data_IF_951348426170
#
_entry.id   IF_951348426170
#
_cell.length_a   1.000
_cell.length_b   1.000
_cell.length_c   1.000
_cell.angle_alpha   90.00
_cell.angle_beta   90.00
_cell.angle_gamma   90.00
#
_symmetry.space_group_name_H-M   'P 1'
#
loop_
_entity.id
_entity.type
_entity.pdbx_description
1 polymer ?
#
# COMPACT_ATOMS: atom_id res chain seq x y z
N UNK A 1 21.62 10.47 -14.73
CA UNK A 1 20.53 9.18 -14.13
C UNK A 1 22.02 8.40 -15.07
N UNK A 2 21.94 6.86 -14.32
CA UNK A 2 22.35 5.52 -15.05
C UNK A 2 21.30 4.80 -15.57
N UNK A 3 20.17 4.57 -15.22
CA UNK A 3 19.56 3.47 -15.62
C UNK A 3 18.49 3.80 -16.68
N UNK A 4 18.23 3.22 -17.23
CA UNK A 4 16.45 3.62 -18.22
C UNK A 4 15.50 2.53 -17.71
N UNK A 5 14.60 2.74 -17.32
CA UNK A 5 13.25 2.30 -17.00
C UNK A 5 11.78 2.48 -18.52
N UNK A 6 11.52 1.18 -18.30
CA UNK A 6 10.56 1.69 -19.48
C UNK A 6 9.11 1.33 -18.89
N UNK A 7 8.28 2.01 -18.99
CA UNK A 7 6.75 1.83 -18.06
C UNK A 7 5.87 0.69 -19.49
N UNK A 8 4.79 0.39 -19.01
CA UNK A 8 4.08 -0.57 -19.44
C UNK A 8 2.97 0.11 -20.74
N UNK A 9 3.13 1.70 -20.76
CA UNK A 9 2.84 2.19 -22.02
C UNK A 9 3.76 2.90 -22.90
N UNK A 10 4.88 2.17 -22.39
CA UNK A 10 6.25 2.51 -23.59
C UNK A 10 6.85 4.34 -23.10
N UNK A 11 6.85 4.57 -22.09
CA UNK A 11 7.43 6.43 -21.54
C UNK A 11 8.53 5.82 -20.86
N UNK A 12 9.90 6.39 -21.18
CA UNK A 12 11.22 5.75 -20.42
C UNK A 12 11.17 7.20 -19.76
N UNK A 13 11.62 6.13 -18.67
CA UNK A 13 12.29 7.50 -17.17
C UNK A 13 13.64 7.19 -17.19
N UNK A 14 14.58 8.30 -17.21
CA UNK A 14 15.71 8.42 -16.75
C UNK A 14 16.17 8.22 -15.21
N UNK A 15 16.39 7.56 -14.37
CA UNK A 15 16.25 7.35 -12.81
C UNK A 15 17.80 7.22 -12.56
N UNK A 16 17.94 7.33 -11.12
CA UNK A 16 19.17 7.04 -10.51
C UNK A 16 18.98 5.70 -9.86
N UNK A 17 20.20 4.75 -10.05
CA UNK A 17 20.30 3.58 -9.16
C UNK A 17 20.60 3.80 -8.25
N UNK A 18 21.19 4.94 -7.88
CA UNK A 18 21.52 4.83 -6.12
C UNK A 18 19.84 5.05 -5.29
N UNK A 19 19.40 5.94 -6.02
CA UNK A 19 17.61 6.01 -5.71
C UNK A 19 16.69 5.26 -5.04
N UNK A 20 16.96 4.11 -6.39
CA UNK A 20 16.28 2.50 -6.65
C UNK A 20 16.82 1.69 -5.08
N UNK A 21 17.80 1.68 -5.04
CA UNK A 21 18.84 0.84 -3.88
C UNK A 21 18.60 1.84 -2.51
N UNK A 22 18.43 2.91 -2.39
CA UNK A 22 17.55 3.71 -0.83
C UNK A 22 16.33 3.29 -0.78
N UNK A 23 15.83 4.00 -2.01
CA UNK A 23 14.20 3.52 -1.35
C UNK A 23 13.24 2.73 -1.94
N UNK A 24 13.94 1.37 -2.68
CA UNK A 24 13.21 0.52 -2.74
C UNK A 24 14.31 -1.05 -2.66
N UNK A 25 13.58 -2.25 -2.85
CA UNK A 25 14.52 -3.38 -2.68
C UNK A 25 14.76 -3.85 -4.11
N UNK A 26 14.94 -2.53 -5.49
CA UNK A 26 15.20 -2.67 -6.60
C UNK A 26 16.91 -2.74 -7.13
N UNK A 27 17.39 -3.56 -6.94
CA UNK A 27 18.41 -3.88 -7.61
C UNK A 27 19.05 -4.04 -9.04
N UNK A 28 18.97 -3.17 -9.85
CA UNK A 28 19.12 -3.48 -11.17
C UNK A 28 20.52 -4.26 -11.32
N UNK A 29 20.46 -5.30 -11.70
CA UNK A 29 22.30 -5.83 -12.04
C UNK A 29 22.48 -5.59 -13.45
N UNK A 30 22.11 -4.47 -14.23
CA UNK A 30 22.73 -4.43 -15.40
C UNK A 30 22.77 -2.99 -15.76
N UNK A 31 23.75 -1.97 -16.24
CA UNK A 31 23.94 -0.73 -16.45
C UNK A 31 23.56 -0.33 -17.75
N UNK A 32 23.10 -1.45 -18.82
CA UNK A 32 22.94 -1.27 -20.50
C UNK A 32 21.78 -1.44 -21.24
N UNK A 33 21.16 -1.79 -19.68
CA UNK A 33 19.92 -2.53 -20.57
C UNK A 33 18.64 -1.73 -20.24
N UNK A 34 17.74 -1.66 -21.28
CA UNK A 34 16.22 -0.73 -20.93
C UNK A 34 15.41 -1.76 -19.45
N UNK A 35 15.02 -1.36 -18.53
CA UNK A 35 14.33 -2.18 -17.46
C UNK A 35 12.84 -1.61 -18.02
N UNK A 36 11.82 -3.03 -18.14
CA UNK A 36 10.71 -3.31 -18.23
C UNK A 36 10.13 -3.56 -17.03
N UNK A 37 9.26 -2.14 -16.66
CA UNK A 37 8.56 -2.56 -15.90
C UNK A 37 6.49 -2.53 -16.50
N UNK A 38 6.05 -3.17 -15.31
CA UNK A 38 4.85 -3.37 -15.79
C UNK A 38 3.40 -2.43 -15.27
N UNK A 39 4.40 -1.41 -14.57
CA UNK A 39 3.41 -0.07 -14.07
C UNK A 39 3.38 0.99 -15.25
N UNK A 40 2.02 1.61 -15.20
CA UNK A 40 1.84 3.24 -16.34
C UNK A 40 2.86 4.04 -15.82
N UNK A 41 3.04 4.78 -17.01
CA UNK A 41 3.78 5.83 -16.33
C UNK A 41 3.57 7.06 -15.48
N UNK A 42 2.08 6.92 -15.18
CA UNK A 42 0.96 7.64 -14.53
C UNK A 42 1.70 7.32 -12.92
N UNK A 43 1.46 5.82 -12.66
CA UNK A 43 2.05 5.28 -11.58
C UNK A 43 3.39 5.42 -11.12
N UNK A 44 4.56 5.49 -12.23
CA UNK A 44 5.77 5.45 -11.94
C UNK A 44 6.05 6.64 -11.98
N UNK A 45 5.58 7.91 -12.63
CA UNK A 45 5.62 9.17 -12.06
C UNK A 45 5.77 9.35 -10.82
N UNK A 46 4.14 8.71 -10.27
CA UNK A 46 3.94 9.17 -8.52
C UNK A 46 4.89 8.55 -7.78
N UNK A 47 5.65 7.57 -7.80
CA UNK A 47 5.78 6.13 -7.10
C UNK A 47 7.18 7.07 -6.76
N UNK A 48 8.62 7.57 -8.24
CA UNK A 48 9.36 8.32 -8.18
C UNK A 48 9.49 9.71 -7.76
N UNK A 49 8.15 10.16 -7.37
CA UNK A 49 7.99 11.51 -6.60
C UNK A 49 8.32 11.34 -4.89
N UNK A 50 8.31 9.92 -4.60
CA UNK A 50 8.32 9.78 -3.12
C UNK A 50 9.82 8.92 -2.75
N UNK A 51 10.63 9.12 -4.07
CA UNK A 51 11.88 8.44 -4.01
C UNK A 51 12.70 9.70 -4.31
N UNK A 52 12.72 10.76 -4.75
CA UNK A 52 13.26 11.50 -5.08
C UNK A 52 13.07 12.76 -3.57
N UNK A 53 14.05 13.71 -3.63
CA UNK A 53 14.28 15.17 -2.57
C UNK A 53 13.38 15.89 -2.99
N UNK A 54 11.73 15.72 -3.25
CA UNK A 54 10.76 16.72 -3.35
C UNK A 54 9.82 16.99 -2.54
N UNK A 55 8.48 17.75 -2.61
CA UNK A 55 6.99 17.80 -2.41
C UNK A 55 6.35 16.52 -2.36
N UNK A 56 5.92 15.78 -1.17
CA UNK A 56 4.79 14.95 -1.77
C UNK A 56 3.88 15.26 -2.55
N UNK A 57 3.27 14.08 -3.63
CA UNK A 57 2.13 14.21 -4.68
C UNK A 57 1.05 14.60 -3.56
N UNK A 58 0.25 15.62 -4.11
CA UNK A 58 -1.34 15.71 -3.68
C UNK A 58 -2.15 14.51 -4.74
N UNK A 59 -2.51 13.47 -3.43
CA UNK A 59 -2.94 12.22 -3.81
C UNK A 59 -4.18 12.40 -3.80
N UNK A 60 -5.03 13.65 -3.36
CA UNK A 60 -6.72 13.70 -3.50
C UNK A 60 -7.16 14.46 -4.58
N UNK A 61 -5.94 14.85 -5.48
CA UNK A 61 -6.29 15.41 -6.91
C UNK A 61 -5.82 14.20 -8.34
N UNK A 62 -5.91 12.90 -7.54
CA UNK A 62 -5.36 11.65 -8.48
C UNK A 62 -6.65 10.72 -8.15
N UNK A 63 -6.93 10.15 -9.71
CA UNK A 63 -7.95 9.35 -9.67
C UNK A 63 -7.42 8.09 -8.75
N UNK A 64 -8.55 7.68 -8.60
CA UNK A 64 -8.85 6.38 -7.72
C UNK A 64 -8.13 5.06 -8.18
N UNK A 65 -8.20 4.38 -10.07
CA UNK A 65 -7.88 4.01 -10.45
C UNK A 65 -6.11 3.68 -10.07
N UNK A 66 -5.50 5.06 -10.69
CA UNK A 66 -3.89 5.07 -10.35
C UNK A 66 -3.34 5.27 -9.00
N UNK A 67 -4.36 5.66 -8.24
CA UNK A 67 -3.81 5.52 -6.65
C UNK A 67 -4.08 3.79 -6.29
N UNK A 68 -4.75 3.34 -6.74
CA UNK A 68 -4.97 1.87 -6.79
C UNK A 68 -3.53 1.03 -7.43
N UNK A 69 -3.51 1.26 -8.74
CA UNK A 69 -2.36 0.98 -8.76
C UNK A 69 -1.08 1.27 -8.00
N UNK A 70 -1.21 2.45 -8.14
CA UNK A 70 0.22 2.89 -7.23
C UNK A 70 -0.12 2.23 -5.98
N UNK A 71 -0.83 1.99 -5.11
CA UNK A 71 -0.78 1.38 -3.93
C UNK A 71 0.38 -0.23 -4.04
N UNK A 72 -0.65 -0.68 -4.94
CA UNK A 72 0.19 -2.00 -5.46
C UNK A 72 1.81 -1.89 -5.68
N UNK A 73 2.07 -0.91 -6.67
CA UNK A 73 3.49 -0.80 -6.61
C UNK A 73 4.49 -0.45 -5.58
N UNK A 74 3.92 0.34 -4.81
CA UNK A 74 5.20 1.13 -3.82
C UNK A 74 4.89 -0.48 -2.74
N UNK A 75 4.42 -1.41 -2.59
CA UNK A 75 4.42 -2.38 -1.70
C UNK A 75 5.69 -3.22 -2.68
N UNK A 76 4.53 -4.07 -3.76
CA UNK A 76 5.65 -4.47 -5.11
C UNK A 76 7.16 -4.17 -4.64
N UNK A 77 7.52 -2.82 -4.77
CA UNK A 77 8.93 -2.35 -4.70
C UNK A 77 9.32 -1.80 -3.05
N UNK A 78 8.34 -2.43 -2.33
CA UNK A 78 8.36 -2.07 -0.78
C UNK A 78 9.06 -0.47 -0.93
N UNK A 79 8.57 0.92 -1.03
CA UNK A 79 8.53 1.80 -1.02
C UNK A 79 8.07 2.66 -0.27
N UNK A 80 8.70 2.12 0.91
CA UNK A 80 8.34 2.63 2.58
C UNK A 80 7.57 4.36 2.74
N UNK A 81 8.60 5.06 1.78
CA UNK A 81 8.29 6.45 2.50
C UNK A 81 6.67 6.64 1.61
N UNK A 82 6.07 6.21 0.52
CA UNK A 82 4.90 6.21 -0.11
C UNK A 82 3.64 4.96 0.95
N UNK A 83 4.08 4.11 1.73
CA UNK A 83 3.10 2.86 2.05
C UNK A 83 2.04 3.41 3.28
N UNK A 84 2.71 3.69 3.92
CA UNK A 84 1.82 4.98 4.93
C UNK A 84 0.94 5.80 4.65
N UNK A 85 1.34 6.70 3.93
CA UNK A 85 0.44 7.41 2.89
C UNK A 85 -0.74 7.15 2.09
N UNK A 86 -0.23 5.99 1.32
CA UNK A 86 -1.48 5.45 0.17
C UNK A 86 -2.31 4.37 1.10
N UNK A 87 -1.85 3.97 2.27
CA UNK A 87 -2.70 3.64 3.77
C UNK A 87 -4.16 4.08 3.81
N UNK A 88 -3.53 5.25 4.27
CA UNK A 88 -4.32 6.56 4.81
C UNK A 88 -5.30 7.00 3.14
N UNK A 89 -5.11 6.97 2.23
CA UNK A 89 -5.83 7.16 0.89
C UNK A 89 -6.74 6.29 0.54
N UNK A 90 -6.54 4.79 0.87
CA UNK A 90 -7.13 3.69 0.61
C UNK A 90 -8.38 4.02 1.44
N UNK A 91 -8.24 4.16 2.66
CA UNK A 91 -8.85 4.43 4.00
C UNK A 91 -10.32 5.56 3.53
N UNK A 92 -9.43 6.60 2.98
CA UNK A 92 -10.35 7.49 2.69
C UNK A 92 -11.19 6.96 1.42
N UNK A 93 -11.40 6.54 0.73
CA UNK A 93 -11.92 5.70 -0.08
C UNK A 93 -12.68 4.36 -0.29
N UNK A 94 -12.46 3.94 1.19
CA UNK A 94 -13.84 3.11 1.82
C UNK A 94 -15.34 3.12 1.15
N UNK A 95 -15.59 4.54 1.33
CA UNK A 95 -17.28 4.99 1.11
C UNK A 95 -17.74 4.85 -0.33
N UNK A 96 -16.50 5.10 -1.03
CA UNK A 96 -16.72 4.45 -2.62
C UNK A 96 -16.46 3.43 -3.10
N UNK A 97 -15.44 2.96 -2.64
CA UNK A 97 -14.43 1.59 -3.25
C UNK A 97 -14.61 0.50 -2.14
N UNK A 98 -15.50 0.23 -1.74
CA UNK A 98 -15.10 -0.88 -0.25
C UNK A 98 -14.21 -1.65 -1.17
N UNK A 99 -14.56 -2.78 -1.78
CA UNK A 99 -14.49 -3.67 -2.31
C UNK A 99 -13.16 -3.76 -2.75
N UNK A 100 -12.75 -2.94 -3.81
CA UNK A 100 -11.19 -2.35 -4.00
C UNK A 100 -10.59 -2.68 -2.62
N UNK A 101 -10.94 -1.56 -1.99
CA UNK A 101 -10.00 -1.12 -0.45
C UNK A 101 -9.94 -2.55 0.10
N UNK A 102 -10.57 -3.71 0.50
CA UNK A 102 -11.09 -4.71 0.91
C UNK A 102 -10.22 -5.75 0.89
N UNK A 103 -9.56 -5.64 -0.97
CA UNK A 103 -8.83 -6.64 -1.84
C UNK A 103 -7.91 -6.36 -1.46
N UNK A 104 -7.35 -5.05 -1.41
CA UNK A 104 -5.62 -4.61 -1.43
C UNK A 104 -5.69 -4.93 0.14
N UNK A 105 -6.00 -4.40 0.93
CA UNK A 105 -6.07 -5.08 2.50
C UNK A 105 -6.04 -6.55 2.79
N UNK A 106 -6.36 -7.11 2.27
CA UNK A 106 -6.09 -8.54 2.25
C UNK A 106 -5.43 -9.14 1.61
N UNK A 107 -4.56 -8.52 0.98
CA UNK A 107 -3.24 -8.99 -0.07
C UNK A 107 -2.11 -8.15 0.72
N UNK A 108 -2.17 -7.26 1.28
CA UNK A 108 -1.17 -6.32 1.76
C UNK A 108 -1.32 -6.87 3.68
N UNK A 109 -2.54 -7.57 4.34
CA UNK A 109 -2.30 -7.96 5.68
C UNK A 109 -2.65 -6.56 6.38
N UNK A 110 -3.62 -5.53 5.90
CA UNK A 110 -3.89 -4.39 6.61
C UNK A 110 -5.07 -4.67 7.39
N UNK A 111 -5.18 -5.53 8.97
CA UNK A 111 -6.58 -5.81 9.40
C UNK A 111 -7.53 -4.67 10.29
N UNK A 112 -6.87 -3.52 10.50
CA UNK A 112 -8.05 -1.97 10.58
C UNK A 112 -8.24 -2.13 9.09
N UNK A 113 -7.69 -1.53 8.13
CA UNK A 113 -8.61 -1.61 7.13
C UNK A 113 -9.19 -2.69 6.06
N UNK A 114 -9.21 -3.77 6.59
CA UNK A 114 -9.96 -5.46 6.04
C UNK A 114 -11.04 -5.25 6.98
N UNK A 115 -11.36 -4.37 8.24
CA UNK A 115 -12.22 -4.66 8.85
C UNK A 115 -13.42 -3.55 8.99
N UNK A 116 -12.64 -2.50 8.58
CA UNK A 116 -13.35 -1.11 7.98
C UNK A 116 -14.34 -1.20 7.10
N UNK A 117 -13.12 -1.77 5.53
CA UNK A 117 -13.60 -1.84 4.60
C UNK A 117 -14.60 -3.23 4.63
N UNK A 118 -14.78 -4.15 5.17
CA UNK A 118 -15.62 -5.47 5.16
C UNK A 118 -17.43 -5.05 5.69
N UNK A 119 -17.08 -3.89 6.77
CA UNK A 119 -18.54 -3.33 7.11
C UNK A 119 -18.88 -2.84 6.60
N UNK A 120 -18.22 -1.84 5.71
CA UNK A 120 -18.64 -1.09 4.56
C UNK A 120 -19.05 -1.77 3.41
N UNK A 121 -18.70 -3.20 3.13
CA UNK A 121 -19.44 -3.82 2.33
C UNK A 121 -20.39 -4.64 2.85
N UNK A 122 -21.26 -4.49 3.76
CA UNK A 122 -22.42 -5.37 4.45
C UNK A 122 -23.35 -5.53 3.38
N UNK A 123 -23.66 -3.89 2.59
CA UNK A 123 -24.88 -3.95 2.17
C UNK A 123 -25.11 -4.22 1.28
N UNK A 124 -23.72 -4.93 0.53
CA UNK A 124 -23.73 -5.67 -0.67
C UNK A 124 -24.59 -6.90 -1.04
N UNK A 125 -25.06 -7.30 -2.19
CA UNK A 125 -25.96 -8.32 -2.50
C UNK A 125 -24.69 -9.05 -2.61
N UNK A 126 -25.03 -10.46 -2.16
CA UNK A 126 -24.12 -11.65 -2.20
C UNK A 126 -23.51 -12.32 -3.31
N UNK A 127 -24.14 -12.40 -4.95
CA UNK A 127 -23.76 -12.63 -6.29
C UNK A 127 -22.82 -11.86 -6.70
N UNK A 128 -23.30 -10.06 -6.67
CA UNK A 128 -21.80 -9.23 -6.98
C UNK A 128 -20.49 -9.63 -6.74
N UNK A 129 -20.66 -9.67 -5.22
CA UNK A 129 -19.56 -10.20 -3.69
C UNK A 129 -18.77 -11.07 -4.36
N UNK A 130 -19.26 -12.21 -4.82
CA UNK A 130 -18.80 -13.19 -4.97
C UNK A 130 -18.33 -13.40 -6.62
N UNK A 131 -18.65 -12.37 -7.23
CA UNK A 131 -18.13 -12.36 -8.47
C UNK A 131 -16.84 -11.09 -8.52
N UNK A 132 -16.95 -10.62 -7.59
CA UNK A 132 -15.32 -9.83 -7.02
C UNK A 132 -14.44 -10.26 -6.27
N UNK A 133 -14.59 -11.14 -5.46
CA UNK A 133 -13.43 -11.32 -4.27
C UNK A 133 -13.53 -13.31 -4.60
N UNK A 134 -12.02 -13.54 -4.06
CA UNK A 134 -11.92 -14.95 -3.89
C UNK A 134 -13.17 -15.92 -3.34
N UNK A 135 -13.09 -16.86 -3.46
CA UNK A 135 -14.09 -17.31 -2.58
C UNK A 135 -13.92 -18.08 -1.10
N UNK A 136 -12.69 -17.96 -0.37
CA UNK A 136 -12.51 -17.90 1.12
C UNK A 136 -12.78 -16.81 1.32
N UNK A 137 -12.56 -15.47 0.93
CA UNK A 137 -12.44 -14.30 1.20
C UNK A 137 -14.08 -14.01 1.30
N UNK A 138 -14.99 -14.51 0.19
CA UNK A 138 -15.86 -14.61 0.06
C UNK A 138 -17.19 -15.30 1.22
N UNK A 139 -16.60 -16.61 1.49
CA UNK A 139 -17.04 -17.26 2.63
C UNK A 139 -16.80 -16.69 3.93
N UNK A 140 -15.92 -15.83 4.64
CA UNK A 140 -15.65 -14.90 5.46
C UNK A 140 -16.14 -13.96 5.19
N UNK A 141 -16.71 -13.31 4.50
CA UNK A 141 -17.81 -12.43 4.26
C UNK A 141 -19.13 -12.42 4.96
N UNK A 142 -19.60 -13.95 4.44
CA UNK A 142 -21.18 -14.59 4.44
C UNK A 142 -21.13 -14.34 5.86
N UNK A 143 -20.17 -14.77 6.35
CA UNK A 143 -19.89 -15.21 7.82
C UNK A 143 -20.28 -13.80 8.54
N UNK A 144 -19.35 -13.13 8.21
CA UNK A 144 -19.79 -11.38 8.84
C UNK A 144 -21.23 -10.85 8.39
N UNK A 145 -21.76 -10.99 7.41
CA UNK A 145 -23.32 -10.77 6.97
C UNK A 145 -24.01 -11.22 8.22
N UNK A 146 -24.19 -12.91 8.47
CA UNK A 146 -24.73 -13.03 9.25
C UNK A 146 -24.71 -12.79 10.28
N UNK A 147 -23.84 -12.72 11.18
CA UNK A 147 -23.47 -12.36 12.73
C UNK A 147 -24.09 -11.03 12.25
N UNK A 148 -23.71 -10.19 11.43
CA UNK A 148 -24.56 -8.59 11.49
C UNK A 148 -25.97 -8.24 11.04
N UNK A 149 -26.81 -8.94 10.56
CA UNK A 149 -28.30 -9.33 10.22
C UNK A 149 -29.44 -10.54 10.69
N UNK A 150 -29.34 -10.52 12.26
CA UNK A 150 -29.76 -11.43 12.11
C UNK A 150 -31.38 -11.80 11.77
N UNK A 151 -31.61 -11.07 11.34
CA UNK A 151 -32.97 -10.84 10.38
C UNK A 151 -32.63 -12.08 9.01
N UNK A 152 -31.94 -12.31 8.18
CA UNK A 152 -31.69 -13.20 7.49
C UNK A 152 -32.01 -14.20 7.39
N UNK A 153 -31.85 -14.81 8.86
CA UNK A 153 -31.92 -16.04 9.23
C UNK A 153 -33.21 -16.72 9.54
N UNK A 154 -34.14 -15.98 9.73
CA UNK A 154 -35.61 -16.51 10.11
C UNK A 154 -35.64 -17.13 8.24
N UNK A 155 -35.06 -18.15 7.82
CA UNK A 155 -36.27 -19.19 6.77
C UNK A 155 -35.94 -20.50 6.77
N UNK A 156 -34.46 -21.04 7.28
CA UNK A 156 -33.94 -22.42 7.22
C UNK A 156 -33.49 -23.06 7.95
N UNK A 157 -34.74 -23.99 8.67
CA UNK A 157 -33.96 -25.09 9.10
C UNK A 157 -33.04 -25.75 9.19
N UNK A 158 -32.11 -25.37 8.83
CA UNK A 158 -30.80 -26.43 8.67
C UNK A 158 -29.29 -26.04 9.44
N UNK A 159 -29.44 -25.27 10.76
CA UNK A 159 -28.24 -24.75 11.43
C UNK A 159 -27.76 -24.85 13.02
N UNK A 160 -27.95 -26.26 12.97
CA UNK A 160 -27.27 -26.72 13.99
C UNK A 160 -25.67 -27.60 13.65
N UNK A 161 -25.31 -26.85 13.22
CA UNK A 161 -23.42 -26.98 13.44
C UNK A 161 -23.17 -25.46 14.31
N UNK A 162 -23.00 -25.62 15.66
CA UNK A 162 -22.00 -24.54 16.19
C UNK A 162 -20.76 -24.72 16.07
N UNK A 163 -20.03 -24.34 15.14
CA UNK A 163 -18.39 -24.10 15.07
C UNK A 163 -17.98 -22.86 15.91
N UNK A 164 -17.04 -23.23 16.80
CA UNK A 164 -16.54 -22.04 17.83
C UNK A 164 -15.71 -21.03 17.38
N UNK A 165 -15.54 -20.12 17.79
CA UNK A 165 -15.00 -19.22 16.80
C UNK A 165 -13.16 -19.53 17.29
N UNK A 166 -12.89 -19.86 15.49
CA UNK A 166 -11.04 -19.77 15.57
C UNK A 166 -11.12 -18.51 14.72
N UNK A 167 -10.30 -17.76 15.17
CA UNK A 167 -9.53 -16.80 14.92
C UNK A 167 -8.80 -17.31 13.49
N UNK A 168 -9.43 -15.83 12.46
CA UNK A 168 -9.41 -15.99 10.85
C UNK A 168 -7.96 -15.66 10.57
N UNK A 169 -6.57 -17.10 10.28
CA UNK A 169 -5.89 -16.59 9.95
C UNK A 169 -5.74 -17.14 8.55
N UNK A 170 -5.97 -16.03 7.98
CA UNK A 170 -6.20 -16.34 6.44
C UNK A 170 -4.87 -16.56 6.26
N UNK A 171 -4.99 -17.24 5.46
CA UNK A 171 -3.55 -18.18 4.52
C UNK A 171 -2.30 -16.75 4.21
N UNK A 172 -1.68 -16.30 4.58
CA UNK A 172 -0.96 -15.45 4.02
C UNK A 172 0.57 -16.18 3.57
N UNK A 173 0.47 -16.40 1.85
CA UNK A 173 1.65 -17.02 1.23
C UNK A 173 2.59 -16.08 0.55
N UNK A 174 2.33 -14.77 0.98
CA UNK A 174 2.68 -13.49 0.36
C UNK A 174 4.24 -13.68 1.42
N UNK A 175 5.29 -13.62 1.08
CA UNK A 175 6.43 -13.23 1.25
C UNK A 175 6.14 -11.82 2.66
N UNK A 176 6.42 -11.47 3.13
CA UNK A 176 5.90 -10.37 3.65
C UNK A 176 7.65 -9.72 3.58
N UNK A 177 7.56 -8.36 3.44
CA UNK A 177 8.75 -7.35 3.19
C UNK A 177 9.50 -7.70 4.65
N UNK A 178 10.82 -8.62 4.60
CA UNK A 178 11.08 -8.48 5.87
C UNK A 178 11.26 -6.82 6.68
N UNK A 179 10.66 -7.36 8.23
CA UNK A 179 11.40 -6.29 9.05
C UNK A 179 13.11 -5.44 9.01
N UNK A 180 12.74 -4.61 9.01
CA UNK A 180 14.30 -3.45 8.88
C UNK A 180 15.39 -3.77 9.55
N UNK A 181 16.07 -4.28 9.06
CA UNK A 181 17.27 -4.77 10.00
C UNK A 181 18.12 -3.89 9.48
N UNK A 182 18.52 -3.33 10.86
CA UNK A 182 18.92 -1.61 11.24
C UNK A 182 20.58 -1.47 11.19
N UNK A 183 20.97 -1.31 9.39
CA UNK A 183 21.91 -1.01 8.92
C UNK A 183 22.63 0.03 10.10
N UNK A 184 23.44 -0.19 10.26
CA UNK A 184 24.23 0.41 11.49
C UNK A 184 24.81 1.85 10.21
N UNK A 185 25.04 2.63 10.69
CA UNK A 185 25.77 4.36 10.29
C UNK A 185 27.09 3.81 10.25
N UNK A 186 27.24 3.72 9.08
CA UNK A 186 29.03 3.65 8.59
C UNK A 186 28.88 5.57 8.24
N UNK A 187 29.15 6.26 9.98
CA UNK A 187 29.40 7.63 9.79
C UNK A 187 31.02 7.90 10.91
N UNK A 188 32.00 7.46 10.50
CA UNK A 188 32.99 7.42 11.15
C UNK A 188 34.00 7.72 10.27
N UNK A 189 34.46 8.91 10.09
CA UNK A 189 34.98 9.47 9.60
C UNK A 189 34.94 11.11 8.48
N UNK A 190 35.00 11.97 9.17
CA UNK A 190 35.57 13.52 8.68
C UNK A 190 35.86 14.76 10.02
N UNK A 191 36.12 14.83 10.45
CA UNK A 191 36.33 15.82 11.41
C UNK A 191 35.92 17.11 10.50
N UNK A 192 35.44 17.97 11.04
CA UNK A 192 35.32 19.74 10.60
C UNK A 192 34.65 20.19 10.99
N UNK A 193 35.25 20.81 12.47
CA UNK A 193 34.87 21.85 13.00
C UNK A 193 33.54 23.11 12.10
N UNK A 194 32.09 22.92 13.04
CA UNK A 194 31.53 23.73 12.92
C UNK A 194 30.99 25.01 13.85
N UNK A 195 31.70 26.33 13.70
CA UNK A 195 31.32 27.41 14.72
C UNK A 195 30.05 28.12 14.62
N UNK A 196 29.61 28.15 15.75
CA UNK A 196 28.20 28.81 15.99
C UNK A 196 28.54 30.20 16.28
N UNK A 197 27.54 30.87 15.15
CA UNK A 197 27.28 32.17 15.69
C UNK A 197 26.17 32.31 15.99
N UNK A 198 26.04 32.71 17.37
CA UNK A 198 25.05 33.28 18.21
C UNK A 198 24.49 34.47 17.65
N UNK A 199 22.77 34.86 17.30
CA UNK A 199 22.27 35.63 17.04
C UNK A 199 21.85 36.51 18.49
N UNK A 200 21.42 37.59 18.52
CA UNK A 200 21.56 38.48 19.71
C UNK A 200 19.61 38.69 19.71
N UNK A 201 18.73 38.92 20.63
CA UNK A 201 17.46 38.38 20.98
C UNK A 201 17.31 40.71 21.49
N UNK A 202 16.40 40.88 20.68
CA UNK A 202 16.15 42.55 21.29
C UNK A 202 15.02 42.33 22.03
N UNK A 203 15.07 43.22 23.17
CA UNK A 203 14.01 43.49 24.21
C UNK A 203 13.10 45.07 24.05
N UNK A 204 12.24 44.37 24.30
CA UNK A 204 10.95 45.89 24.67
C UNK A 204 11.48 47.31 24.91
N UNK A 205 10.57 48.33 23.82
CA UNK A 205 10.05 49.62 24.95
C UNK A 205 9.31 48.93 25.16
#
# INVERSE_FOLDING_TARGET
SDITLQSSDRVLFKVHRRNLEMYSQVSPTQSSEIVYLSESSAVLDLMFQYMYLQPQPNLRKVDFDVIKDLAEAVEKYCVYSAMGALNVQMREHIPSQPVEVLLYAIRHNYPELINESAEATLEFPPYPMLQRVPPEVFSAWVRLSLTSFPSLSKSNKWTTFFFPPRRIDILSTNVPCPPFQRVHPIWAKTKSRFVFYSFPTQHAQ
#
